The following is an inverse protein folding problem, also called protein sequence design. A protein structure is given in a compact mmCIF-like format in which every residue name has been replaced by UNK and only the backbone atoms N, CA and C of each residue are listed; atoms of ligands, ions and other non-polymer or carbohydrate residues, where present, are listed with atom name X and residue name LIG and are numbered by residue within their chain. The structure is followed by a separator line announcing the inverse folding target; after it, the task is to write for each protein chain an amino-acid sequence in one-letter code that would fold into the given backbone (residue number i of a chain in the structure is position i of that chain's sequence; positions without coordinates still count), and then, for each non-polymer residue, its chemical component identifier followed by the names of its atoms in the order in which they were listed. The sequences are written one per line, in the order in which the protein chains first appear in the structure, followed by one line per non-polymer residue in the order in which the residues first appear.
data_IF_226287815782
#
_entry.id   IF_226287815782
#
_cell.length_a   1.000
_cell.length_b   1.000
_cell.length_c   1.000
_cell.angle_alpha   90.00
_cell.angle_beta   90.00
_cell.angle_gamma   90.00
#
_symmetry.space_group_name_H-M   'P 1'
#
loop_
_entity.id
_entity.type
_entity.pdbx_description
1 polymer ?
#
# COMPACT_ATOMS: atom_id res chain seq x y z
N UNK A 1 -5.58 7.80 -14.70
CA UNK A 1 -5.39 6.40 -15.45
C UNK A 1 -5.55 6.32 -16.53
N UNK A 2 -5.37 4.95 -17.37
CA UNK A 2 -4.73 4.40 -18.12
C UNK A 2 -5.43 3.37 -18.84
N UNK A 3 -5.95 3.08 -20.25
CA UNK A 3 -6.49 1.86 -20.59
C UNK A 3 -8.02 0.99 -20.28
N UNK A 4 -8.19 1.04 -18.93
CA UNK A 4 -9.60 0.53 -18.23
C UNK A 4 -10.44 0.93 -19.51
N UNK A 5 -10.99 0.52 -20.36
CA UNK A 5 -12.24 1.23 -20.94
C UNK A 5 -13.64 2.04 -20.36
N UNK A 6 -13.33 3.69 -21.20
CA UNK A 6 -14.50 4.57 -20.65
C UNK A 6 -15.59 4.33 -19.91
N UNK A 7 -16.30 2.87 -20.41
CA UNK A 7 -17.30 2.77 -19.25
C UNK A 7 -17.23 1.67 -18.06
N UNK A 8 -15.86 1.28 -17.86
CA UNK A 8 -15.62 0.80 -16.43
C UNK A 8 -15.46 1.96 -15.39
N UNK A 9 -14.78 3.27 -15.67
CA UNK A 9 -14.26 4.09 -15.07
C UNK A 9 -15.54 4.98 -14.79
N UNK A 10 -16.57 4.86 -15.88
CA UNK A 10 -17.58 5.66 -15.47
C UNK A 10 -18.65 4.41 -14.66
N UNK A 11 -18.37 3.50 -14.75
CA UNK A 11 -18.99 2.10 -13.44
C UNK A 11 -18.45 2.42 -12.16
N UNK A 12 -16.99 2.91 -12.19
CA UNK A 12 -16.72 3.11 -10.92
C UNK A 12 -17.32 4.38 -10.26
N UNK A 13 -16.98 5.40 -10.92
CA UNK A 13 -17.80 6.78 -10.98
C UNK A 13 -18.79 6.89 -10.56
N UNK A 14 -20.11 6.14 -11.34
CA UNK A 14 -21.36 5.92 -10.51
C UNK A 14 -21.46 5.59 -9.53
N UNK A 15 -20.67 4.34 -9.01
CA UNK A 15 -21.08 4.04 -7.75
C UNK A 15 -20.29 4.93 -6.69
N UNK A 16 -19.45 5.95 -6.84
CA UNK A 16 -18.55 6.50 -5.78
C UNK A 16 -19.77 7.91 -6.02
N UNK A 17 -20.50 7.94 -6.86
CA UNK A 17 -22.23 8.81 -6.62
C UNK A 17 -22.97 8.68 -5.99
N UNK A 18 -23.23 7.03 -6.01
CA UNK A 18 -24.49 6.14 -5.03
C UNK A 18 -23.77 6.07 -3.67
N UNK A 19 -22.54 6.16 -3.32
CA UNK A 19 -22.04 6.21 -2.25
C UNK A 19 -22.28 7.46 -1.65
N UNK A 20 -21.93 8.69 -2.79
CA UNK A 20 -21.78 10.30 -2.07
C UNK A 20 -23.15 10.06 -1.64
N UNK A 21 -24.35 9.73 -2.68
CA UNK A 21 -25.71 9.89 -2.27
C UNK A 21 -26.46 9.16 -1.17
N UNK A 22 -25.58 8.52 -0.09
CA UNK A 22 -25.92 7.26 0.20
C UNK A 22 -27.13 5.97 -0.07
N UNK A 23 -27.04 6.19 -1.05
CA UNK A 23 -27.80 5.02 -1.62
C UNK A 23 -27.18 3.70 -1.71
N UNK A 24 -26.17 3.18 -1.44
CA UNK A 24 -25.54 2.03 -1.19
C UNK A 24 -24.80 1.83 0.16
N UNK A 25 -25.36 2.20 1.11
CA UNK A 25 -24.95 1.84 2.99
C UNK A 25 -25.19 -0.15 2.62
N UNK A 26 -24.47 -0.53 3.19
CA UNK A 26 -24.31 -1.84 3.47
C UNK A 26 -23.60 -2.80 1.99
N UNK A 27 -23.70 -2.62 1.22
CA UNK A 27 -23.08 -2.60 0.10
C UNK A 27 -21.63 -2.96 -0.32
N UNK A 28 -20.81 -3.85 -1.07
CA UNK A 28 -19.57 -4.40 -1.12
C UNK A 28 -19.28 -4.11 -2.53
N UNK A 29 -17.99 -3.75 -3.06
CA UNK A 29 -17.79 -3.59 -4.86
C UNK A 29 -16.69 -4.70 -4.71
N UNK A 30 -16.94 -5.46 -5.73
CA UNK A 30 -16.18 -6.41 -6.50
C UNK A 30 -15.06 -6.09 -7.54
N UNK A 31 -13.56 -6.21 -7.61
CA UNK A 31 -13.08 -6.07 -9.06
C UNK A 31 -12.53 -7.40 -9.52
N UNK A 32 -13.01 -7.89 -10.58
CA UNK A 32 -13.09 -9.70 -10.85
C UNK A 32 -11.97 -9.23 -12.27
N UNK A 33 -10.60 -9.87 -12.40
CA UNK A 33 -9.81 -10.26 -13.57
C UNK A 33 -8.68 -10.36 -13.02
N UNK A 34 -7.84 -10.68 -14.52
CA UNK A 34 -6.41 -11.28 -14.13
C UNK A 34 -5.62 -10.63 -13.53
N UNK A 35 -4.45 -11.47 -12.84
CA UNK A 35 -3.35 -10.43 -12.32
C UNK A 35 -3.29 -9.04 -12.96
N UNK A 36 -2.63 -7.97 -12.79
CA UNK A 36 -2.04 -7.21 -13.56
C UNK A 36 -3.44 -6.26 -14.16
N UNK A 37 -4.64 -6.45 -14.34
CA UNK A 37 -5.45 -5.72 -14.59
C UNK A 37 -5.66 -3.89 -14.22
N UNK A 38 -4.86 -3.93 -13.09
CA UNK A 38 -5.18 -2.73 -12.48
C UNK A 38 -6.54 -2.67 -11.08
N UNK A 39 -6.91 -3.34 -10.92
CA UNK A 39 -8.06 -3.73 -9.83
C UNK A 39 -7.43 -2.77 -8.61
N UNK A 40 -6.06 -2.92 -8.09
CA UNK A 40 -5.65 -2.31 -7.14
C UNK A 40 -5.76 -0.83 -7.39
N UNK A 41 -5.01 -0.01 -8.47
CA UNK A 41 -4.98 0.99 -9.35
C UNK A 41 -6.83 1.49 -9.19
N UNK A 42 -7.43 0.93 -9.67
CA UNK A 42 -9.07 1.31 -9.90
C UNK A 42 -9.65 2.08 -8.19
N UNK A 43 -9.03 0.94 -7.14
CA UNK A 43 -9.43 1.15 -5.95
C UNK A 43 -9.01 2.69 -5.63
N UNK A 44 -7.83 2.68 -5.31
CA UNK A 44 -7.11 3.73 -5.10
C UNK A 44 -7.68 4.84 -5.78
N UNK A 45 -7.53 5.47 -6.83
CA UNK A 45 -7.99 6.25 -7.50
C UNK A 45 -9.25 6.61 -7.39
N UNK A 46 -10.62 5.64 -6.76
CA UNK A 46 -11.88 5.81 -6.21
C UNK A 46 -11.74 6.46 -5.01
N UNK A 47 -10.83 6.12 -3.96
CA UNK A 47 -10.78 6.56 -2.68
C UNK A 47 -10.17 8.33 -3.33
N UNK A 48 -9.03 8.56 -3.81
CA UNK A 48 -8.72 9.30 -4.15
C UNK A 48 -9.57 10.40 -4.79
N UNK A 49 -10.78 9.99 -5.56
CA UNK A 49 -12.07 11.04 -5.84
C UNK A 49 -13.21 11.30 -4.97
N UNK A 50 -12.92 10.69 -3.82
CA UNK A 50 -14.06 10.50 -2.66
C UNK A 50 -13.27 12.07 -1.94
N UNK A 51 -12.49 11.99 -1.50
CA UNK A 51 -11.58 12.61 -0.86
C UNK A 51 -10.33 13.06 -0.76
N UNK A 52 -9.47 13.43 -0.40
CA UNK A 52 -7.84 13.24 0.05
C UNK A 52 -7.63 13.24 1.08
N UNK A 53 -8.42 13.33 2.06
CA UNK A 53 -8.54 12.44 3.32
C UNK A 53 -9.38 11.29 3.87
N UNK A 54 -10.09 11.04 2.69
CA UNK A 54 -10.61 9.71 2.69
C UNK A 54 -9.54 8.28 2.94
N UNK A 55 -9.49 7.93 4.23
CA UNK A 55 -8.94 6.91 4.94
C UNK A 55 -8.72 5.45 3.84
N UNK A 56 -7.87 5.19 3.36
CA UNK A 56 -8.08 4.00 2.71
C UNK A 56 -6.86 3.22 3.46
N UNK A 57 -7.70 1.77 3.61
CA UNK A 57 -7.07 1.02 4.22
C UNK A 57 -6.85 -0.75 3.27
N UNK A 58 -5.54 -1.15 3.18
CA UNK A 58 -5.79 -2.34 2.13
C UNK A 58 -5.00 -3.29 3.42
N UNK A 59 -5.88 -4.53 3.19
CA UNK A 59 -5.25 -5.97 3.57
C UNK A 59 -5.13 -6.62 2.27
N UNK A 60 -4.00 -7.55 2.39
CA UNK A 60 -4.16 -8.29 1.58
C UNK A 60 -4.94 -9.83 1.37
N UNK A 61 -5.26 -10.44 2.52
CA UNK A 61 -6.36 -11.18 2.52
C UNK A 61 -6.97 -11.12 3.75
N UNK A 62 -8.27 -11.54 4.26
CA UNK A 62 -9.16 -11.44 5.66
C UNK A 62 -8.16 -12.31 6.48
N UNK A 63 -6.78 -12.06 7.21
CA UNK A 63 -6.19 -13.17 7.80
C UNK A 63 -6.74 -12.51 9.57
N UNK A 64 -7.28 -13.34 10.55
CA UNK A 64 -7.36 -13.35 11.85
C UNK A 64 -5.51 -14.59 12.32
N UNK A 65 -4.96 -13.76 12.96
CA UNK A 65 -3.19 -14.30 12.92
C UNK A 65 -3.30 -14.96 14.17
N UNK A 66 -4.25 -16.39 14.24
CA UNK A 66 -4.06 -17.74 14.94
C UNK A 66 -2.91 -18.14 14.45
N UNK A 67 -2.05 -17.08 15.27
CA UNK A 67 -0.13 -17.91 15.29
C UNK A 67 0.42 -17.56 16.18
N UNK A 68 -0.01 -18.49 17.40
CA UNK A 68 0.88 -18.88 18.52
C UNK A 68 2.18 -18.40 18.19
N UNK A 69 2.91 -17.89 18.77
CA UNK A 69 4.33 -17.26 18.78
C UNK A 69 5.51 -18.56 19.18
N UNK A 70 5.50 -18.78 17.52
CA UNK A 70 6.51 -19.82 17.60
C UNK A 70 7.95 -19.66 17.68
N UNK A 71 8.70 -20.19 18.79
CA UNK A 71 9.83 -19.80 19.25
C UNK A 71 10.38 -20.28 17.66
N UNK A 72 11.15 -20.38 17.44
CA UNK A 72 12.29 -19.65 15.98
C UNK A 72 13.29 -19.31 15.63
N UNK A 73 14.07 -19.16 16.30
CA UNK A 73 15.79 -18.87 16.12
C UNK A 73 15.62 -17.32 15.29
N UNK A 74 15.75 -16.34 15.49
CA UNK A 74 15.86 -14.87 15.10
C UNK A 74 17.66 -14.96 15.00
N UNK A 75 17.86 -15.12 13.59
CA UNK A 75 19.10 -14.84 13.11
C UNK A 75 18.94 -13.29 13.56
N UNK A 76 19.85 -12.47 14.61
CA UNK A 76 19.98 -11.21 14.51
C UNK A 76 21.30 -10.68 13.25
N UNK A 77 20.37 -9.67 12.76
CA UNK A 77 21.43 -8.96 11.30
C UNK A 77 21.49 -7.62 12.47
N UNK A 78 22.50 -8.02 12.87
CA UNK A 78 23.64 -6.10 13.75
C UNK A 78 23.68 -6.17 12.01
N UNK A 79 23.66 -4.73 12.05
CA UNK A 79 24.33 -3.75 11.04
C UNK A 79 24.85 -2.66 12.23
N UNK A 80 26.23 -3.29 12.83
CA UNK A 80 26.83 -2.00 13.57
C UNK A 80 27.63 -0.92 12.29
N UNK A 81 27.10 0.58 12.60
CA UNK A 81 28.19 1.12 12.67
C UNK A 81 28.94 1.98 13.83
N UNK A 82 29.36 1.58 14.71
CA UNK A 82 30.56 2.04 15.00
C UNK A 82 30.32 3.59 15.90
N UNK A 83 30.67 3.16 17.43
CA UNK A 83 31.60 4.22 17.93
C UNK A 83 30.91 5.58 18.49
N UNK A 84 31.12 5.19 19.74
CA UNK A 84 30.87 6.55 20.66
C UNK A 84 29.47 6.32 21.51
N UNK A 85 28.88 6.13 22.39
CA UNK A 85 27.48 6.38 23.16
C UNK A 85 27.91 7.83 23.71
N UNK A 86 27.31 8.65 22.86
CA UNK A 86 26.91 9.91 23.62
C UNK A 86 25.33 10.13 23.38
N UNK A 87 24.88 9.93 24.38
CA UNK A 87 23.64 10.74 24.07
C UNK A 87 23.53 12.46 23.67
N UNK A 88 23.38 12.72 22.28
CA UNK A 88 23.68 13.96 22.33
C UNK A 88 23.02 15.01 23.13
N UNK A 89 23.33 15.57 23.45
CA UNK A 89 22.54 16.76 24.62
C UNK A 89 23.20 18.04 23.90
N UNK A 90 22.45 18.65 23.41
CA UNK A 90 22.58 20.10 22.82
C UNK A 90 21.93 20.53 23.20
N UNK A 91 21.95 22.33 22.84
CA UNK A 91 21.20 23.65 23.18
C UNK A 91 20.69 23.94 22.24
N UNK A 92 19.39 23.92 21.81
CA UNK A 92 18.55 24.43 20.67
C UNK A 92 18.41 25.89 20.89
N UNK A 93 19.08 27.23 20.72
CA UNK A 93 18.45 28.56 20.97
C UNK A 93 17.83 29.15 19.69
N UNK A 94 16.34 29.10 19.96
CA UNK A 94 16.05 30.05 19.00
C UNK A 94 15.73 31.96 19.19
N UNK A 95 16.66 32.48 18.30
CA UNK A 95 16.92 33.87 18.70
C UNK A 95 15.53 34.95 17.67
N UNK A 96 14.57 35.19 18.54
CA UNK A 96 14.20 36.16 17.25
C UNK A 96 14.39 37.59 18.08
N UNK A 97 13.51 39.30 17.49
CA UNK A 97 14.44 40.47 17.59
C UNK A 97 14.57 40.22 19.47
N UNK A 98 13.42 40.24 20.07
CA UNK A 98 13.14 40.33 21.36
C UNK A 98 13.12 39.09 21.98
N UNK A 99 13.13 37.72 22.39
CA UNK A 99 13.04 37.07 23.28
C UNK A 99 13.98 35.77 22.17
N UNK A 100 14.76 35.20 24.11
CA UNK A 100 15.78 33.40 23.43
C UNK A 100 15.14 32.83 24.03
N UNK A 101 14.53 31.64 23.53
CA UNK A 101 14.06 30.41 24.20
C UNK A 101 14.98 29.05 24.36
N UNK A 102 15.20 28.90 25.25
CA UNK A 102 15.64 27.49 25.18
C UNK A 102 15.27 25.76 25.42
N UNK A 103 15.40 25.27 24.53
CA UNK A 103 14.97 23.33 24.31
C UNK A 103 15.93 22.36 24.25
N UNK A 104 16.06 21.71 25.45
CA UNK A 104 16.72 20.43 25.23
C UNK A 104 16.03 19.45 24.98
N UNK A 105 15.02 18.71 24.54
CA UNK A 105 14.43 17.80 24.58
C UNK A 105 14.17 17.27 22.99
N UNK A 106 14.32 17.96 22.00
CA UNK A 106 13.90 18.29 20.74
C UNK A 106 15.28 17.32 19.49
N UNK A 107 16.15 17.16 20.13
CA UNK A 107 17.44 17.15 18.94
C UNK A 107 17.59 15.72 18.35
N UNK A 108 17.13 15.03 18.61
CA UNK A 108 16.70 13.78 17.73
C UNK A 108 16.02 13.80 16.61
N UNK A 109 14.65 14.55 16.18
CA UNK A 109 14.10 14.83 15.64
C UNK A 109 15.01 15.65 14.60
N UNK A 110 15.40 16.92 14.46
CA UNK A 110 15.80 18.03 14.50
C UNK A 110 17.74 17.08 13.44
N UNK A 111 18.36 16.33 13.75
CA UNK A 111 19.15 15.58 13.42
C UNK A 111 18.65 14.65 12.19
N UNK A 112 17.40 14.21 12.51
CA UNK A 112 16.92 13.43 11.20
C UNK A 112 16.88 14.07 10.14
N UNK A 113 16.38 15.44 10.14
CA UNK A 113 15.81 16.41 9.00
C UNK A 113 17.26 17.31 8.34
N UNK A 114 18.19 16.95 8.99
CA UNK A 114 19.14 18.27 8.10
C UNK A 114 18.89 19.50 8.43
N UNK A 115 18.47 19.84 9.54
CA UNK A 115 17.89 21.66 9.54
C UNK A 115 19.24 22.00 9.05
N UNK A 116 19.34 23.37 8.76
CA UNK A 116 20.22 24.08 8.40
C UNK A 116 20.35 25.56 9.78
N UNK A 117 21.55 26.04 10.24
CA UNK A 117 21.55 27.36 11.00
C UNK A 117 21.51 28.22 10.23
N UNK A 118 19.90 29.00 11.01
CA UNK A 118 19.40 30.08 10.00
C UNK A 118 18.08 29.69 9.02
N UNK A 119 17.24 28.18 9.01
CA UNK A 119 16.15 28.00 8.90
C UNK A 119 15.13 28.17 9.71
N UNK A 120 14.27 28.84 9.58
CA UNK A 120 13.13 28.75 10.19
C UNK A 120 12.44 27.26 10.66
N UNK A 121 11.79 27.39 11.70
CA UNK A 121 11.17 25.74 12.01
C UNK A 121 9.55 25.80 12.95
N UNK A 122 8.66 25.35 12.30
CA UNK A 122 7.57 25.71 12.89
C UNK A 122 7.42 24.05 13.93
N UNK A 123 7.35 24.43 15.11
CA UNK A 123 7.24 23.13 15.94
C UNK A 123 5.77 22.99 16.45
N UNK A 124 4.93 22.29 16.15
CA UNK A 124 3.97 21.49 16.77
C UNK A 124 4.23 20.99 18.00
N UNK A 125 3.22 21.01 18.93
CA UNK A 125 4.39 20.86 20.20
C UNK A 125 3.09 19.62 20.58
N UNK A 126 2.36 18.90 19.57
CA UNK A 126 1.30 17.77 19.96
C UNK A 126 2.03 16.69 18.68
N UNK A 127 2.53 17.14 17.85
CA UNK A 127 2.71 16.08 16.11
C UNK A 127 4.23 16.23 15.84
N UNK A 128 4.86 16.81 16.65
CA UNK A 128 6.47 16.69 16.06
C UNK A 128 6.64 17.51 14.34
N UNK A 129 7.19 18.41 14.11
CA UNK A 129 7.24 19.24 12.85
C UNK A 129 7.46 18.47 11.51
N UNK A 130 6.91 19.17 10.46
CA UNK A 130 7.29 19.58 9.27
C UNK A 130 7.97 20.48 9.09
N UNK A 131 8.88 20.53 7.98
CA UNK A 131 9.85 21.89 7.93
C UNK A 131 9.28 22.42 6.28
N UNK A 132 8.73 23.47 5.46
CA UNK A 132 8.89 24.46 4.71
C UNK A 132 9.84 25.47 4.73
N UNK A 133 10.52 26.04 4.37
CA UNK A 133 11.58 27.15 4.29
C UNK A 133 10.50 28.61 3.85
N UNK A 134 9.70 29.10 4.49
CA UNK A 134 8.86 30.31 3.95
C UNK A 134 9.81 31.74 4.84
N UNK A 135 9.23 32.77 4.09
CA UNK A 135 10.03 33.96 4.53
C UNK A 135 9.71 34.66 6.03
N UNK A 136 10.77 34.87 6.75
CA UNK A 136 11.00 35.28 8.52
C UNK A 136 9.61 36.16 8.32
N UNK A 137 8.56 34.62 9.57
CA UNK A 137 7.34 35.88 10.21
C UNK A 137 7.58 37.06 10.69
N UNK A 138 7.01 38.15 10.80
CA UNK A 138 7.07 39.26 11.71
C UNK A 138 6.33 39.58 12.54
N UNK A 139 5.74 38.18 12.71
CA UNK A 139 4.25 38.46 13.74
C UNK A 139 4.96 37.48 15.11
N UNK A 140 4.05 37.46 15.98
CA UNK A 140 3.99 36.78 17.81
C UNK A 140 4.32 35.16 17.42
N UNK A 141 5.69 34.95 17.93
CA UNK A 141 5.92 32.85 17.74
C UNK A 141 4.94 32.12 18.15
N UNK A 142 3.96 32.36 18.86
CA UNK A 142 2.75 31.65 19.09
C UNK A 142 1.62 31.74 18.43
N UNK A 143 1.02 31.56 17.52
CA UNK A 143 -0.39 31.64 17.02
C UNK A 143 -1.15 30.74 17.40
N UNK A 144 -2.51 30.69 18.08
CA UNK A 144 -3.43 29.43 18.38
C UNK A 144 -4.00 29.93 16.80
N UNK A 145 -3.81 28.93 16.64
CA UNK A 145 -4.78 27.91 15.47
C UNK A 145 -5.43 26.83 15.18
N UNK A 146 -7.01 26.91 14.93
CA UNK A 146 -7.39 25.46 14.86
C UNK A 146 -6.59 24.44 14.15
N UNK A 147 -6.19 23.45 14.16
CA UNK A 147 -6.57 22.42 13.47
C UNK A 147 -6.95 21.24 13.41
N UNK A 148 -7.31 20.82 12.20
CA UNK A 148 -8.16 19.60 12.44
C UNK A 148 -7.30 18.72 12.33
N UNK A 149 -7.75 17.53 13.35
CA UNK A 149 -7.19 16.10 13.34
C UNK A 149 -8.22 14.74 12.97
N UNK A 150 -7.89 13.98 12.23
CA UNK A 150 -8.16 12.94 11.78
C UNK A 150 -7.36 11.67 12.01
N UNK A 151 -8.02 10.71 13.13
CA UNK A 151 -8.02 9.79 13.85
C UNK A 151 -9.09 8.49 13.83
N UNK A 152 -8.41 7.96 13.23
CA UNK A 152 -8.96 6.31 12.93
C UNK A 152 -9.63 5.46 14.77
N UNK A 153 -10.76 5.60 14.44
CA UNK A 153 -11.75 5.07 15.92
C UNK A 153 -10.80 3.64 16.16
N UNK A 154 -9.71 2.78 15.44
CA UNK A 154 -8.78 1.47 16.09
C UNK A 154 -8.03 2.55 17.02
N UNK A 155 -7.58 3.96 16.49
CA UNK A 155 -6.54 4.57 17.59
C UNK A 155 -6.94 4.82 18.75
N UNK A 156 -8.15 5.05 18.93
CA UNK A 156 -9.15 5.38 20.24
C UNK A 156 -9.09 4.40 20.82
N UNK A 157 -9.84 3.11 19.99
CA UNK A 157 -9.82 1.99 20.91
C UNK A 157 -8.61 1.22 21.91
N UNK A 158 -7.16 1.53 20.82
CA UNK A 158 -6.21 1.12 21.59
C UNK A 158 -5.97 1.93 22.61
N UNK A 159 -5.81 2.82 22.47
CA UNK A 159 -5.52 3.96 23.51
C UNK A 159 -6.23 4.23 24.65
N UNK A 160 -7.56 4.11 24.63
CA UNK A 160 -8.46 3.60 25.86
C UNK A 160 -8.73 2.01 26.28
N UNK A 161 -8.10 1.47 25.45
CA UNK A 161 -8.17 -0.39 25.89
C UNK A 161 -6.89 -0.70 27.01
N UNK A 162 -5.77 0.05 27.11
CA UNK A 162 -4.79 -0.03 27.94
C UNK A 162 -4.05 0.77 28.82
N UNK A 163 -3.77 0.09 29.81
CA UNK A 163 -3.05 1.40 30.56
C UNK A 163 -1.43 1.85 30.59
N UNK A 164 -0.79 1.33 29.44
CA UNK A 164 0.42 1.59 28.51
C UNK A 164 0.32 2.99 27.65
N UNK A 165 -0.68 3.37 27.35
CA UNK A 165 -1.39 4.08 26.39
C UNK A 165 -0.50 4.36 25.02
N UNK A 166 -0.14 5.45 24.09
CA UNK A 166 0.00 5.95 23.18
C UNK A 166 1.10 5.03 22.32
N UNK A 167 2.66 4.69 22.84
CA UNK A 167 3.58 3.95 22.48
C UNK A 167 2.97 2.51 22.27
N UNK A 168 1.97 1.70 22.95
CA UNK A 168 1.71 0.74 22.08
C UNK A 168 1.10 0.54 21.20
N UNK A 169 0.44 1.52 20.03
CA UNK A 169 0.31 1.52 18.17
C UNK A 169 1.51 1.12 17.57
N UNK A 170 2.98 1.61 18.19
CA UNK A 170 3.95 1.46 17.28
C UNK A 170 4.90 -0.12 17.65
N UNK A 171 4.30 -0.73 18.66
CA UNK A 171 4.86 -2.15 18.72
C UNK A 171 4.39 -2.87 18.36
N UNK A 172 3.11 -2.50 17.81
CA UNK A 172 2.34 -4.33 16.45
C UNK A 172 1.56 -4.94 18.22
N UNK A 173 2.03 -5.09 18.97
CA UNK A 173 1.53 -5.66 20.34
C UNK A 173 -0.09 -5.64 20.98
N UNK A 174 -0.88 -4.94 19.96
CA UNK A 174 -1.83 -4.33 19.94
C UNK A 174 -3.08 -5.39 21.03
N UNK A 175 -2.69 -6.66 20.90
CA UNK A 175 -4.02 -7.63 20.93
C UNK A 175 -5.65 -7.60 20.96
N UNK A 176 -6.08 -8.20 21.45
CA UNK A 176 -7.54 -7.95 21.05
C UNK A 176 -8.27 -6.98 22.32
N UNK A 177 -9.01 -5.80 21.33
CA UNK A 177 -9.91 -5.02 22.08
C UNK A 177 -11.02 -5.73 22.81
N UNK A 178 -11.25 -5.47 24.36
CA UNK A 178 -12.50 -5.73 24.61
C UNK A 178 -13.63 -4.98 24.27
N UNK A 179 -14.86 -5.34 23.81
CA UNK A 179 -16.06 -5.29 23.39
C UNK A 179 -16.55 -3.93 24.14
N UNK A 180 -16.63 -4.10 25.65
CA UNK A 180 -17.16 -2.99 26.53
C UNK A 180 -15.92 -1.44 26.46
N UNK A 181 -15.42 -1.54 26.07
CA UNK A 181 -14.17 -0.54 25.65
C UNK A 181 -14.79 0.21 24.53
N UNK A 182 -14.87 -0.90 23.17
CA UNK A 182 -15.28 -0.73 21.99
C UNK A 182 -16.89 0.27 22.14
N UNK A 183 -17.91 -0.26 22.78
CA UNK A 183 -19.05 0.00 23.08
C UNK A 183 -18.76 1.19 23.78
N UNK A 184 -18.13 1.79 24.99
CA UNK A 184 -18.25 3.20 25.60
C UNK A 184 -17.22 4.02 24.83
N UNK A 185 -16.88 3.46 23.11
CA UNK A 185 -16.08 4.70 22.56
C UNK A 185 -17.06 5.12 21.07
N UNK A 186 -18.02 4.14 21.23
CA UNK A 186 -18.59 4.40 19.79
C UNK A 186 -20.01 5.45 20.46
N UNK A 187 -20.27 5.00 22.03
CA UNK A 187 -21.04 6.19 22.36
C UNK A 187 -20.40 7.82 22.50
N UNK A 188 -19.49 7.41 23.23
CA UNK A 188 -18.60 8.98 22.84
C UNK A 188 -18.50 9.94 21.84
N UNK A 189 -18.00 8.84 20.10
CA UNK A 189 -18.06 9.51 19.11
C UNK A 189 -19.49 9.26 18.74
N UNK A 190 -20.77 8.93 18.93
CA UNK A 190 -22.10 9.18 19.13
C UNK A 190 -22.17 10.60 19.15
N UNK A 191 -22.20 10.90 20.57
CA UNK A 191 -21.86 12.27 21.22
C UNK A 191 -21.43 13.15 20.86
N UNK A 192 -20.51 13.05 20.32
CA UNK A 192 -19.29 14.16 19.53
C UNK A 192 -19.62 14.88 18.20
N UNK A 193 -20.55 13.54 17.33
CA UNK A 193 -21.56 13.46 16.63
C UNK A 193 -22.89 14.63 16.72
N UNK A 194 -23.25 14.00 17.79
CA UNK A 194 -25.08 14.93 17.64
C UNK A 194 -24.61 16.70 18.43
N UNK A 195 -23.76 16.51 19.10
CA UNK A 195 -22.56 17.89 19.45
C UNK A 195 -22.47 18.61 18.46
N UNK A 196 -21.86 18.17 17.32
CA UNK A 196 -20.84 18.71 16.31
C UNK A 196 -19.46 19.17 16.43
N UNK A 197 -18.58 18.19 17.56
CA UNK A 197 -17.85 18.59 18.10
C UNK A 197 -16.59 17.62 16.94
N UNK A 198 -16.95 16.41 16.23
CA UNK A 198 -16.59 15.29 15.35
C UNK A 198 -17.88 15.31 14.44
N UNK A 199 -16.77 14.85 13.20
CA UNK A 199 -17.02 14.49 11.52
C UNK A 199 -16.96 12.90 11.46
N UNK A 200 -17.60 12.16 11.18
CA UNK A 200 -17.46 10.80 10.60
C UNK A 200 -17.14 11.04 9.34
N UNK A 201 -15.96 10.64 8.89
CA UNK A 201 -15.73 10.22 7.11
C UNK A 201 -15.91 8.68 7.43
N UNK A 202 -16.33 8.25 6.08
CA UNK A 202 -16.39 7.07 5.98
C UNK A 202 -14.97 6.52 4.77
N UNK A 203 -14.64 5.95 5.38
CA UNK A 203 -13.09 4.97 4.33
C UNK A 203 -13.49 4.33 3.34
N UNK A 204 -12.10 3.57 2.95
CA UNK A 204 -12.47 3.05 1.92
C UNK A 204 -11.58 1.52 2.18
N UNK A 205 -12.20 0.25 2.68
CA UNK A 205 -11.30 -0.97 3.04
C UNK A 205 -11.24 -2.01 1.66
N UNK A 206 -10.26 -1.96 1.27
CA UNK A 206 -9.68 -2.90 -0.02
C UNK A 206 -8.85 -3.72 0.49
N UNK A 207 -9.46 -5.17 0.07
CA UNK A 207 -9.43 -6.62 0.51
C UNK A 207 -8.99 -7.02 -1.03
N UNK A 208 -7.62 -7.12 -1.02
CA UNK A 208 -6.72 -7.90 -2.39
C UNK A 208 -7.09 -9.49 -1.96
N UNK A 209 -7.05 -10.14 -3.04
CA UNK A 209 -7.08 -11.59 -3.20
C UNK A 209 -8.21 -12.25 -2.41
N UNK A 210 -9.62 -11.86 -2.32
CA UNK A 210 -10.55 -12.27 -1.34
C UNK A 210 -11.03 -13.79 -1.74
N UNK A 211 -10.42 -14.38 -2.56
CA UNK A 211 -10.79 -15.81 -2.73
C UNK A 211 -9.90 -16.64 -1.79
N UNK A 212 -8.38 -15.95 -0.46
CA UNK A 212 -8.10 -16.58 -0.06
C UNK A 212 -8.34 -16.93 0.89
N UNK A 213 -9.77 -15.88 1.35
CA UNK A 213 -10.11 -16.09 3.02
C UNK A 213 -10.94 -17.11 2.81
N UNK A 214 -11.20 -17.28 4.32
CA UNK A 214 -12.01 -18.35 4.82
C UNK A 214 -12.92 -18.16 4.79
N UNK A 215 -14.67 -18.99 5.03
CA UNK A 215 -16.09 -18.52 4.55
C UNK A 215 -16.65 -17.64 6.22
N UNK A 216 -15.83 -18.19 7.20
CA UNK A 216 -16.10 -17.67 8.42
C UNK A 216 -15.54 -15.94 8.94
N UNK A 217 -14.95 -15.55 7.81
CA UNK A 217 -14.52 -14.32 8.25
C UNK A 217 -15.23 -13.41 7.04
N UNK A 218 -15.54 -14.14 6.03
CA UNK A 218 -16.51 -13.69 5.11
C UNK A 218 -17.80 -13.36 5.91
N UNK A 219 -18.23 -14.68 6.74
CA UNK A 219 -19.40 -14.23 7.18
C UNK A 219 -19.60 -12.58 8.14
N UNK A 220 -17.90 -13.24 8.85
CA UNK A 220 -18.07 -11.38 9.86
C UNK A 220 -18.20 -10.06 9.11
N UNK A 221 -17.18 -10.39 7.76
CA UNK A 221 -17.28 -9.10 6.82
C UNK A 221 -18.76 -9.12 6.39
N UNK A 222 -19.86 -10.05 6.30
CA UNK A 222 -21.13 -9.68 6.22
C UNK A 222 -22.23 -8.84 7.34
N UNK A 223 -21.80 -9.37 8.53
CA UNK A 223 -22.33 -8.61 9.27
C UNK A 223 -22.30 -7.65 9.92
N UNK A 224 -20.38 -7.16 9.26
CA UNK A 224 -19.88 -5.45 9.18
C UNK A 224 -20.17 -4.74 8.38
N UNK A 225 -20.69 -5.47 7.09
CA UNK A 225 -21.93 -4.73 5.78
C UNK A 225 -22.67 -3.83 6.19
N UNK A 226 -23.62 -4.73 7.61
CA UNK A 226 -24.60 -4.22 7.76
C UNK A 226 -24.82 -2.87 8.74
N UNK A 227 -23.54 -2.66 9.11
CA UNK A 227 -23.52 -1.37 10.02
C UNK A 227 -23.90 0.03 8.98
N UNK A 228 -24.09 0.70 9.69
CA UNK A 228 -24.77 2.09 8.91
C UNK A 228 -23.11 2.88 8.88
N UNK A 229 -21.92 2.85 9.82
CA UNK A 229 -21.20 3.14 9.56
C UNK A 229 -20.02 2.90 8.80
N UNK A 230 -20.29 1.33 8.28
CA UNK A 230 -19.15 0.48 7.62
C UNK A 230 -18.66 1.37 6.31
N UNK A 231 -17.58 1.38 6.11
CA UNK A 231 -16.53 2.05 5.04
C UNK A 231 -16.82 1.27 3.52
N UNK A 232 -16.88 2.03 2.53
CA UNK A 232 -17.22 1.43 1.34
C UNK A 232 -16.11 -0.09 1.22
N UNK A 233 -16.54 -1.14 1.11
CA UNK A 233 -15.25 -2.27 1.24
C UNK A 233 -15.55 -2.52 -0.26
N UNK A 234 -14.33 -2.48 -0.78
CA UNK A 234 -13.74 -2.90 -2.31
C UNK A 234 -12.82 -4.18 -1.83
N UNK A 235 -13.16 -5.40 -2.47
CA UNK A 235 -12.87 -6.44 -2.72
C UNK A 235 -12.33 -6.80 -4.08
N UNK A 236 -11.04 -7.42 -3.85
CA UNK A 236 -10.63 -8.06 -5.28
C UNK A 236 -9.94 -9.27 -5.65
N UNK A 237 -10.49 -9.77 -6.53
CA UNK A 237 -10.01 -11.67 -7.18
C UNK A 237 -9.62 -11.30 -8.08
N UNK A 238 -8.41 -12.04 -8.55
CA UNK A 238 -7.49 -12.81 -9.49
C UNK A 238 -8.35 -13.95 -10.21
N UNK A 239 -9.24 -14.70 -9.70
CA UNK A 239 -10.01 -16.00 -10.04
C UNK A 239 -11.33 -15.60 -10.49
N UNK A 240 -11.74 -15.79 -11.63
CA UNK A 240 -13.27 -16.61 -12.01
C UNK A 240 -14.04 -17.22 -10.93
N UNK A 241 -13.86 -18.48 -10.82
CA UNK A 241 -14.52 -19.51 -9.64
C UNK A 241 -13.16 -19.56 -8.78
N UNK A 242 -13.62 -19.84 -7.77
CA UNK A 242 -12.92 -20.23 -6.61
C UNK A 242 -13.01 -20.89 -5.81
N UNK A 243 -12.72 -22.29 -5.47
CA UNK A 243 -12.90 -23.42 -4.01
C UNK A 243 -13.38 -22.39 -2.51
N UNK A 244 -14.20 -22.61 -1.96
CA UNK A 244 -13.98 -22.36 -0.61
C UNK A 244 -12.89 -23.35 0.25
N UNK A 245 -11.90 -22.85 0.96
CA UNK A 245 -10.80 -23.30 1.58
C UNK A 245 -11.43 -24.60 2.66
N UNK A 246 -11.06 -25.78 2.40
CA UNK A 246 -11.61 -26.47 3.41
C UNK A 246 -12.73 -27.32 2.84
N UNK A 247 -13.37 -26.62 2.32
CA UNK A 247 -14.94 -27.28 1.30
C UNK A 247 -14.85 -27.61 0.02
N UNK A 248 -15.83 -28.64 -0.41
CA UNK A 248 -15.69 -28.80 -2.07
C UNK A 248 -16.66 -27.71 -2.61
N UNK A 249 -17.62 -26.53 -1.78
CA UNK A 249 -17.89 -26.00 -2.89
C UNK A 249 -16.79 -25.05 -3.48
N UNK A 250 -17.41 -24.52 -4.56
CA UNK A 250 -17.09 -23.68 -5.56
C UNK A 250 -17.80 -22.57 -5.85
N UNK A 251 -17.70 -21.15 -5.85
CA UNK A 251 -18.24 -19.86 -5.94
C UNK A 251 -17.51 -19.24 -6.59
N UNK A 252 -18.42 -18.17 -7.60
CA UNK A 252 -18.07 -16.89 -8.21
C UNK A 252 -16.74 -16.15 -7.46
N UNK A 253 -16.01 -15.69 -7.91
CA UNK A 253 -14.89 -15.19 -6.78
C UNK A 253 -14.32 -15.66 -5.54
N UNK A 254 -14.44 -16.89 -4.92
CA UNK A 254 -14.48 -17.42 -3.80
C UNK A 254 -15.16 -16.66 -2.84
N UNK A 255 -16.04 -15.96 -2.91
CA UNK A 255 -17.36 -15.39 -2.49
C UNK A 255 -18.57 -16.02 -1.96
N UNK A 256 -18.91 -16.30 -0.69
CA UNK A 256 -20.56 -16.61 -0.15
C UNK A 256 -21.37 -16.37 -1.03
N UNK A 257 -22.66 -17.25 -1.04
CA UNK A 257 -23.68 -16.85 -1.67
C UNK A 257 -23.92 -15.36 -0.99
N UNK A 258 -24.25 -15.73 0.11
CA UNK A 258 -25.50 -14.53 1.11
C UNK A 258 -23.95 -13.31 0.75
N UNK A 259 -23.04 -12.98 0.31
CA UNK A 259 -22.27 -12.33 0.31
C UNK A 259 -22.24 -11.55 -1.02
N UNK A 260 -22.43 -12.17 -2.67
CA UNK A 260 -22.70 -11.71 -3.68
C UNK A 260 -24.00 -11.56 -4.05
N UNK A 261 -24.98 -11.42 -3.53
CA UNK A 261 -26.24 -10.48 -3.23
C UNK A 261 -26.03 -9.16 -2.80
N UNK A 262 -24.84 -8.49 -2.05
CA UNK A 262 -24.36 -7.50 -1.39
C UNK A 262 -23.37 -6.97 -2.05
N UNK A 263 -22.77 -7.69 -3.71
CA UNK A 263 -22.07 -7.30 -3.89
C UNK A 263 -21.92 -6.92 -5.16
N UNK A 264 -21.58 -5.67 -5.50
CA UNK A 264 -21.28 -5.58 -6.84
C UNK A 264 -19.95 -5.34 -7.95
N UNK A 265 -20.37 -6.61 -8.54
CA UNK A 265 -19.15 -7.62 -9.09
C UNK A 265 -18.86 -6.25 -11.09
N UNK A 266 -17.22 -5.69 -10.70
CA UNK A 266 -16.87 -4.78 -11.70
C UNK A 266 -16.14 -6.27 -12.64
N UNK A 267 -16.15 -6.59 -13.59
CA UNK A 267 -15.04 -7.04 -14.23
C UNK A 267 -13.72 -6.22 -15.35
N UNK A 268 -12.45 -6.84 -14.84
CA UNK A 268 -11.40 -5.84 -15.27
C UNK A 268 -11.23 -6.75 -16.94
N UNK A 269 -10.66 -6.27 -17.87
CA UNK A 269 -9.98 -6.65 -19.02
C UNK A 269 -8.20 -6.65 -19.02
N UNK A 270 -7.94 -7.41 -19.57
CA UNK A 270 -6.48 -7.20 -20.08
C UNK A 270 -6.47 -5.88 -20.76
N UNK A 271 -4.72 -5.26 -20.56
CA UNK A 271 -4.80 -3.76 -21.35
C UNK A 271 -4.20 -3.93 -23.14
N UNK A 272 -4.95 -3.04 -23.92
CA UNK A 272 -4.21 -3.09 -25.02
C UNK A 272 -2.48 -3.00 -25.30
N UNK A 273 -2.07 -3.24 -26.28
CA UNK A 273 -0.86 -2.41 -26.57
C UNK A 273 -0.62 -0.81 -25.89
N UNK A 274 -1.35 -0.15 -26.94
CA UNK A 274 -1.45 1.53 -26.59
C UNK A 274 -1.70 2.06 -25.35
N UNK A 275 -2.56 0.89 -24.25
CA UNK A 275 -2.45 1.23 -22.55
C UNK A 275 -1.55 1.07 -22.07
N UNK A 276 -0.98 -0.32 -22.51
CA UNK A 276 0.92 -0.76 -22.01
C UNK A 276 1.16 0.66 -21.75
N UNK A 277 1.83 1.08 -23.35
CA UNK A 277 2.61 1.82 -23.87
C UNK A 277 2.23 2.94 -22.73
N UNK A 278 1.16 3.33 -22.70
CA UNK A 278 1.08 4.55 -22.05
C UNK A 278 1.14 4.56 -20.42
N UNK A 279 1.10 3.11 -19.88
CA UNK A 279 1.48 3.05 -18.40
C UNK A 279 2.91 2.91 -18.24
N UNK A 280 3.68 2.76 -18.94
CA UNK A 280 4.76 2.72 -19.01
C UNK A 280 5.83 3.62 -18.91
N UNK A 281 4.92 4.91 -20.36
CA UNK A 281 5.59 5.97 -19.99
C UNK A 281 5.05 6.71 -18.66
N UNK A 282 3.74 6.79 -18.11
CA UNK A 282 3.40 7.63 -17.23
C UNK A 282 4.33 6.91 -15.81
N UNK A 283 4.77 5.59 -15.72
CA UNK A 283 5.83 5.39 -14.83
C UNK A 283 6.68 5.33 -14.72
N UNK A 284 7.87 5.71 -16.18
CA UNK A 284 9.52 6.71 -16.43
C UNK A 284 9.11 8.06 -15.86
N UNK A 285 7.51 8.85 -16.23
CA UNK A 285 7.90 10.20 -15.89
C UNK A 285 7.24 10.38 -14.14
N UNK A 286 6.57 9.64 -13.79
CA UNK A 286 6.07 9.80 -12.17
C UNK A 286 7.31 9.67 -10.72
N UNK A 287 8.54 8.59 -11.34
CA UNK A 287 9.85 8.31 -10.64
C UNK A 287 10.80 9.12 -10.92
N UNK A 288 10.71 10.42 -11.68
CA UNK A 288 11.59 11.52 -11.76
C UNK A 288 12.92 10.78 -12.63
N UNK A 289 12.75 9.68 -13.44
CA UNK A 289 13.53 8.62 -14.16
C UNK A 289 14.33 8.71 -15.47
N UNK A 290 15.23 8.77 -16.15
CA UNK A 290 15.49 8.86 -17.35
C UNK A 290 14.44 8.21 -17.99
N UNK A 291 14.05 9.35 -19.00
CA UNK A 291 13.02 8.63 -19.99
C UNK A 291 13.48 7.66 -21.03
N UNK A 292 12.47 6.78 -21.18
CA UNK A 292 13.18 5.61 -22.76
C UNK A 292 13.58 7.13 -23.99
N UNK A 293 14.07 6.55 -24.60
CA UNK A 293 14.49 6.53 -26.13
C UNK A 293 13.31 6.13 -27.01
N UNK A 294 12.64 6.84 -27.77
CA UNK A 294 11.82 6.16 -29.12
C UNK A 294 11.68 4.86 -28.88
N UNK A 295 12.63 4.71 -29.61
CA UNK A 295 12.71 3.24 -30.07
C UNK A 295 12.87 2.23 -28.85
N UNK A 296 13.35 2.73 -27.77
CA UNK A 296 13.37 2.04 -26.64
C UNK A 296 11.95 1.55 -26.00
N UNK A 297 10.81 2.08 -26.51
CA UNK A 297 9.49 2.24 -25.62
C UNK A 297 8.53 1.02 -26.54
N UNK A 298 9.23 1.41 -27.67
CA UNK A 298 7.87 0.39 -28.62
C UNK A 298 8.49 -0.98 -28.56
N UNK A 299 10.09 -1.41 -28.56
CA UNK A 299 10.43 -2.69 -27.95
C UNK A 299 10.05 -3.24 -26.53
N UNK A 300 10.21 -2.03 -25.69
CA UNK A 300 9.59 -2.55 -24.33
C UNK A 300 7.88 -2.99 -24.69
N UNK A 301 7.38 -2.42 -24.80
CA UNK A 301 5.78 -2.56 -24.61
C UNK A 301 5.70 -3.79 -25.79
N UNK A 302 6.47 -4.40 -26.65
CA UNK A 302 6.33 -5.77 -27.15
C UNK A 302 6.88 -6.31 -26.29
N UNK A 303 7.68 -6.46 -25.66
CA UNK A 303 8.34 -7.09 -24.58
C UNK A 303 7.18 -7.35 -23.17
N UNK A 304 6.35 -6.29 -23.09
CA UNK A 304 5.54 -6.35 -22.00
C UNK A 304 4.45 -7.05 -22.07
N UNK A 305 3.78 -7.10 -23.51
CA UNK A 305 2.97 -7.99 -23.84
C UNK A 305 2.46 -9.48 -23.93
N UNK A 306 3.70 -10.30 -23.74
CA UNK A 306 3.61 -11.65 -23.41
C UNK A 306 3.94 -11.76 -21.76
N UNK A 307 4.24 -11.04 -21.22
CA UNK A 307 4.98 -10.82 -19.90
C UNK A 307 3.37 -10.28 -18.75
N UNK A 308 4.11 -10.59 -17.94
CA UNK A 308 2.94 -9.21 -16.68
C UNK A 308 3.12 -7.68 -16.55
N UNK A 309 2.38 -6.63 -16.60
CA UNK A 309 2.56 -5.60 -16.24
C UNK A 309 3.26 -4.88 -14.62
N UNK A 310 3.23 -5.79 -14.05
CA UNK A 310 3.94 -6.00 -12.76
C UNK A 310 5.41 -6.82 -13.31
N UNK A 311 6.11 -7.34 -13.70
CA UNK A 311 6.72 -7.82 -14.21
C UNK A 311 7.29 -6.46 -15.04
N UNK A 312 6.91 -6.22 -15.96
CA UNK A 312 7.45 -5.20 -17.40
C UNK A 312 8.13 -4.02 -15.87
N UNK A 313 7.16 -3.20 -15.38
CA UNK A 313 7.16 -2.22 -14.36
C UNK A 313 9.09 -2.49 -13.24
N UNK A 314 9.09 -3.83 -12.64
CA UNK A 314 10.06 -3.88 -11.96
C UNK A 314 11.29 -4.50 -12.67
N UNK A 315 10.80 -4.98 -14.70
CA UNK A 315 12.02 -4.76 -15.37
C UNK A 315 13.07 -2.87 -15.70
N UNK A 316 11.91 -1.88 -15.87
CA UNK A 316 12.29 -0.76 -15.88
C UNK A 316 12.84 -0.29 -14.90
N UNK A 317 12.51 -0.73 -13.61
CA UNK A 317 12.99 -0.45 -12.46
C UNK A 317 14.98 -0.41 -13.20
N UNK A 318 14.73 -1.89 -13.50
CA UNK A 318 16.36 -2.23 -13.40
C UNK A 318 17.21 -1.97 -14.45
N UNK A 319 16.45 -1.97 -15.78
CA UNK A 319 17.27 -0.98 -16.66
C UNK A 319 17.49 0.13 -16.84
N UNK A 320 16.51 0.85 -15.46
CA UNK A 320 17.57 2.63 -15.15
C UNK A 320 18.07 2.38 -14.40
N UNK A 321 18.55 1.22 -13.42
CA UNK A 321 19.57 1.67 -13.04
C UNK A 321 20.95 1.04 -13.77
N UNK A 322 20.64 -0.09 -14.94
CA UNK A 322 21.48 0.15 -15.83
C UNK A 322 22.12 1.29 -16.67
N UNK A 323 20.86 1.61 -16.70
CA UNK A 323 21.43 2.89 -17.61
C UNK A 323 22.13 3.87 -16.79
N UNK A 324 21.85 4.15 -15.51
CA UNK A 324 22.42 4.95 -14.28
C UNK A 324 24.08 4.53 -14.13
N UNK A 325 24.34 3.58 -14.52
CA UNK A 325 25.15 2.81 -14.01
C UNK A 325 26.15 3.27 -15.67
N UNK A 326 25.77 3.34 -16.42
CA UNK A 326 26.40 3.72 -17.94
C UNK A 326 26.11 5.02 -18.10
N UNK A 327 25.96 5.65 -16.96
CA UNK A 327 25.83 7.48 -17.06
C UNK A 327 25.03 8.27 -18.35
N UNK A 328 23.90 7.02 -18.81
CA UNK A 328 23.12 7.33 -19.60
C UNK A 328 22.18 8.13 -18.78
N UNK A 329 21.72 9.55 -19.74
CA UNK A 329 20.08 10.42 -19.55
C UNK A 329 19.39 9.36 -19.96
N UNK A 330 18.76 8.63 -20.92
CA UNK A 330 18.17 7.98 -21.19
C UNK A 330 18.31 6.33 -21.23
N UNK A 331 16.88 5.48 -20.85
CA UNK A 331 16.95 4.18 -21.03
C UNK A 331 17.15 3.69 -22.52
N UNK A 332 18.35 3.12 -23.03
CA UNK A 332 17.86 2.41 -24.05
C UNK A 332 17.24 0.81 -24.62
N UNK A 333 17.87 0.23 -25.74
CA UNK A 333 17.33 -0.70 -25.99
C UNK A 333 18.41 -1.96 -25.28
N UNK A 334 19.50 -1.96 -24.92
CA UNK A 334 20.64 -2.58 -24.36
C UNK A 334 20.45 -2.80 -23.35
N UNK A 335 19.88 -1.89 -22.11
CA UNK A 335 19.99 -1.83 -21.20
C UNK A 335 18.40 -2.53 -20.87
N UNK A 336 17.18 -2.73 -21.62
CA UNK A 336 16.19 -3.48 -21.51
C UNK A 336 16.57 -4.75 -21.72
N UNK A 337 17.33 -5.28 -23.40
CA UNK A 337 17.68 -6.72 -23.15
C UNK A 337 18.58 -7.06 -21.93
N UNK A 338 19.47 -6.57 -21.44
CA UNK A 338 20.17 -6.93 -20.61
C UNK A 338 19.32 -7.34 -19.25
N UNK A 339 18.30 -5.93 -19.03
CA UNK A 339 17.59 -6.65 -17.33
C UNK A 339 16.48 -7.88 -18.13
N UNK A 340 16.43 -7.87 -19.11
CA UNK A 340 15.27 -9.37 -19.14
C UNK A 340 16.09 -10.06 -19.38
N UNK A 341 17.45 -10.67 -19.88
CA UNK A 341 18.21 -11.22 -19.95
C UNK A 341 18.60 -12.10 -17.72
N UNK A 342 18.90 -10.96 -17.20
CA UNK A 342 19.04 -11.10 -15.75
C UNK A 342 17.78 -11.56 -15.22
N UNK A 343 17.04 -11.01 -15.54
CA UNK A 343 15.59 -11.12 -14.80
C UNK A 343 14.62 -11.78 -15.31
N UNK A 344 14.23 -13.45 -15.02
CA UNK A 344 13.34 -14.07 -15.55
C UNK A 344 11.75 -13.78 -14.99
N UNK A 345 10.78 -14.19 -16.15
CA UNK A 345 9.55 -13.92 -15.48
C UNK A 345 9.14 -15.30 -14.84
N UNK A 346 8.04 -15.54 -14.66
CA UNK A 346 7.35 -16.74 -14.27
C UNK A 346 7.41 -17.74 -15.18
N UNK A 347 7.04 -17.73 -16.06
CA UNK A 347 6.72 -18.75 -17.25
C UNK A 347 8.51 -19.27 -17.94
N UNK A 348 8.86 -18.01 -17.97
CA UNK A 348 10.36 -18.42 -18.67
C UNK A 348 11.38 -19.21 -17.40
N UNK A 349 10.67 -18.96 -15.64
CA UNK A 349 11.41 -19.72 -14.95
C UNK A 349 10.92 -21.42 -14.98
N UNK A 350 9.28 -21.45 -14.76
CA UNK A 350 9.14 -22.75 -14.90
C UNK A 350 9.80 -23.49 -16.18
N UNK A 351 9.78 -22.76 -17.39
CA UNK A 351 10.21 -23.45 -18.41
C UNK A 351 11.57 -24.06 -18.39
N UNK A 352 12.50 -23.21 -17.91
CA UNK A 352 14.13 -23.01 -17.53
C UNK A 352 14.17 -24.48 -16.61
N UNK A 353 12.98 -24.46 -15.37
CA UNK A 353 13.46 -25.66 -14.40
C UNK A 353 12.86 -26.93 -15.12
N UNK A 354 12.14 -26.88 -15.81
CA UNK A 354 11.38 -27.78 -16.68
C UNK A 354 12.54 -28.58 -16.99
N UNK A 355 13.34 -27.64 -17.80
CA UNK A 355 14.35 -28.53 -18.77
C UNK A 355 15.40 -28.81 -17.20
N UNK A 356 15.55 -28.49 -16.45
CA UNK A 356 17.00 -28.64 -15.34
C UNK A 356 16.51 -30.29 -15.08
N UNK A 357 15.23 -30.38 -14.52
CA UNK A 357 14.45 -31.78 -14.30
C UNK A 357 14.61 -33.02 -14.82
N UNK A 358 14.48 -32.80 -16.30
CA UNK A 358 14.44 -33.43 -17.18
C UNK A 358 15.92 -33.88 -18.23
N UNK A 359 16.28 -33.26 -17.52
CA UNK A 359 18.46 -33.47 -17.57
C UNK A 359 18.87 -34.04 -16.22
N UNK A 360 17.90 -34.25 -14.94
CA UNK A 360 18.45 -34.94 -13.78
C UNK A 360 17.66 -36.51 -14.12
N UNK A 361 16.80 -36.70 -15.18
CA UNK A 361 16.03 -37.93 -14.90
C UNK A 361 16.96 -38.77 -15.97
N UNK A 362 17.55 -38.26 -16.89
CA UNK A 362 18.83 -38.82 -17.53
C UNK A 362 20.18 -38.42 -17.49
N UNK A 363 20.79 -39.09 -16.67
CA UNK A 363 22.26 -38.76 -16.56
C UNK A 363 22.75 -39.37 -17.70
N UNK A 364 24.14 -38.45 -18.28
CA UNK A 364 24.77 -38.75 -20.01
C UNK A 364 25.15 -39.96 -19.31
N UNK A 365 25.23 -40.93 -19.92
CA UNK A 365 26.01 -42.57 -19.97
C UNK A 365 27.28 -42.19 -20.08
N UNK A 366 28.28 -42.09 -18.98
CA UNK A 366 30.06 -41.73 -19.19
C UNK A 366 30.28 -43.06 -19.67
N UNK A 367 30.47 -43.39 -20.51
CA UNK A 367 31.15 -44.37 -21.26
C UNK A 367 32.54 -44.04 -20.59
N UNK A 368 33.22 -44.97 -19.79
CA UNK A 368 34.65 -44.75 -19.07
C UNK A 368 35.29 -45.60 -20.77
N UNK A 369 36.48 -44.38 -20.95
CA UNK A 369 37.47 -44.78 -22.23
C UNK A 369 38.55 -46.02 -21.14
N UNK A 370 38.59 -47.07 -22.20
CA UNK A 370 39.08 -48.59 -21.72
C UNK A 370 40.58 -47.92 -21.52
N UNK A 371 40.76 -49.02 -20.02
CA UNK A 371 42.80 -48.84 -20.24
C UNK A 371 43.07 -49.89 -21.13
N UNK A 372 43.45 -49.13 -21.91
CA UNK A 372 45.13 -50.16 -22.54
C UNK A 372 46.27 -49.80 -21.24
#
# INVERSE_FOLDING_TARGET
MFGQAKPKRNIAGMILKMVQEGRIAGRAMSFAGTPSTGKTAIALGMAQTLHPDVPFIKIATITTSDTELAEGGGVEIQTDQNLTGATKTGKLTIKTTDIETMYVKMIDALSKEKALAGGLITIDKTSGADTECVQSPEDEIQKWGEVMHTVFLHEIDVINSRTQGFPTLFAGDTGEINPEVRNQINTKVAEWREEGEAEIIPGVLFIDAVHMSDTERLSLLNRALENDLAPLVILASNRGVARFRRTIFCSPHGLPFILLDRVLIVSTKLYSEDDIEQILQCGAKKRMSPLHKVDATSVFTSMAMPTTLRYSLSLNSCAQMLARKRKADQVGVEDLRRAYTYFLDEKRSVQRWKKQQGSLDNPPSCSRPGRR
#
